data_IF_275404610468
#
_entry.id   IF_275404610468
#
_cell.length_a   1.000
_cell.length_b   1.000
_cell.length_c   1.000
_cell.angle_alpha   90.00
_cell.angle_beta   90.00
_cell.angle_gamma   90.00
#
_symmetry.space_group_name_H-M   'P 1'
#
loop_
_entity.id
_entity.type
_entity.pdbx_description
1 polymer ?
#
# COMPACT_ATOMS: atom_id res chain seq x y z
N UNK A 1 18.00 27.46 22.68
CA UNK A 1 17.14 26.46 21.04
C UNK A 1 15.76 26.90 20.68
N UNK A 2 16.38 27.10 19.20
CA UNK A 2 14.88 27.73 19.09
C UNK A 2 13.94 26.25 18.10
N UNK A 3 12.61 26.19 18.52
CA UNK A 3 11.94 24.80 18.29
C UNK A 3 11.62 24.56 16.82
N UNK A 4 12.47 23.32 16.22
CA UNK A 4 12.55 23.46 14.92
C UNK A 4 11.59 22.19 14.73
N UNK A 5 10.94 22.73 13.85
CA UNK A 5 10.02 21.73 13.00
C UNK A 5 8.54 21.15 13.17
N UNK A 6 7.82 22.15 13.98
CA UNK A 6 6.56 21.43 14.28
C UNK A 6 5.66 21.69 12.56
N UNK A 7 5.59 22.00 11.40
CA UNK A 7 4.89 22.10 10.55
C UNK A 7 5.53 21.06 9.64
N UNK A 8 6.70 20.84 9.53
CA UNK A 8 7.01 19.72 8.24
C UNK A 8 6.64 18.25 9.23
N UNK A 9 7.05 18.22 10.44
CA UNK A 9 6.92 16.83 10.63
C UNK A 9 5.31 16.55 11.04
N UNK A 10 4.05 17.59 11.10
CA UNK A 10 2.38 17.65 11.29
C UNK A 10 2.47 17.06 9.73
N UNK A 11 2.99 17.90 8.50
CA UNK A 11 2.95 17.22 7.16
C UNK A 11 3.05 16.15 6.84
N UNK A 12 4.21 14.97 7.81
CA UNK A 12 4.63 14.15 7.32
C UNK A 12 3.75 13.11 7.75
N UNK A 13 3.34 13.15 9.08
CA UNK A 13 2.41 12.26 9.84
C UNK A 13 1.26 12.70 8.97
N UNK A 14 0.68 13.38 8.33
CA UNK A 14 -0.75 13.51 7.59
C UNK A 14 -0.73 12.93 6.30
N UNK A 15 0.59 13.00 6.01
CA UNK A 15 0.65 12.12 5.03
C UNK A 15 0.91 10.50 4.89
N UNK A 16 1.74 10.14 5.78
CA UNK A 16 1.72 8.48 6.69
C UNK A 16 0.29 8.25 6.54
N UNK A 17 -0.71 9.03 7.20
CA UNK A 17 -1.77 8.25 7.59
C UNK A 17 -2.33 8.41 5.73
N UNK A 18 -2.40 9.29 5.29
CA UNK A 18 -3.05 9.20 3.95
C UNK A 18 -2.49 7.87 3.37
N UNK A 19 -1.08 7.79 3.09
CA UNK A 19 -0.83 6.32 2.72
C UNK A 19 -1.46 5.26 3.40
N UNK A 20 -1.03 5.27 4.28
CA UNK A 20 -2.27 3.82 4.82
C UNK A 20 -3.40 3.69 4.70
N UNK A 21 -4.11 4.61 4.95
CA UNK A 21 -6.02 4.56 4.30
C UNK A 21 -5.62 4.30 2.93
N UNK A 22 -4.74 4.93 1.71
CA UNK A 22 -4.76 3.87 0.44
C UNK A 22 -4.41 2.59 0.09
N UNK A 23 -3.74 2.39 1.31
CA UNK A 23 -2.59 0.55 1.50
C UNK A 23 -4.10 0.08 1.95
N UNK A 24 -4.59 0.07 2.55
CA UNK A 24 -6.11 -0.36 3.35
C UNK A 24 -7.01 -0.24 2.53
N UNK A 25 -7.40 0.65 1.52
CA UNK A 25 -8.61 0.55 0.35
C UNK A 25 -8.02 0.01 -0.51
N UNK A 26 -6.88 -0.24 -1.03
CA UNK A 26 -6.38 -1.38 -2.17
C UNK A 26 -6.45 -2.52 -1.61
N UNK A 27 -5.63 -2.82 0.03
CA UNK A 27 -6.10 -4.35 0.54
C UNK A 27 -7.52 -4.39 0.37
N UNK A 28 -8.54 -4.26 0.52
CA UNK A 28 -9.79 -4.14 0.22
C UNK A 28 -10.16 -4.86 -1.31
N UNK A 29 -9.85 -3.78 -2.11
CA UNK A 29 -9.93 -4.16 -2.87
C UNK A 29 -9.26 -5.35 -3.71
N UNK A 30 -8.24 -5.59 -3.34
CA UNK A 30 -7.94 -7.09 -4.04
C UNK A 30 -8.04 -8.11 -2.84
N UNK A 31 -9.01 -7.92 -2.26
CA UNK A 31 -9.44 -8.94 -1.55
C UNK A 31 -10.69 -9.04 -1.75
N UNK A 32 -11.75 -8.17 -2.59
CA UNK A 32 -13.05 -8.52 -3.19
C UNK A 32 -12.74 -9.18 -4.18
N UNK A 33 -11.55 -8.99 -5.20
CA UNK A 33 -11.17 -9.40 -6.61
C UNK A 33 -10.46 -10.98 -6.55
N UNK A 34 -9.84 -11.38 -5.48
CA UNK A 34 -9.56 -12.84 -4.89
C UNK A 34 -10.99 -13.77 -4.61
N UNK A 35 -12.16 -13.21 -3.64
CA UNK A 35 -12.85 -13.61 -3.50
C UNK A 35 -13.81 -14.26 -4.20
N UNK A 36 -14.14 -13.26 -5.72
CA UNK A 36 -14.85 -13.18 -6.47
C UNK A 36 -14.06 -14.27 -7.65
N UNK A 37 -13.09 -14.36 -7.64
CA UNK A 37 -12.01 -15.32 -8.33
C UNK A 37 -12.17 -16.53 -7.81
N UNK A 38 -12.18 -16.92 -6.50
CA UNK A 38 -12.46 -18.00 -5.52
C UNK A 38 -14.07 -18.54 -6.03
N UNK A 39 -15.13 -17.67 -6.14
CA UNK A 39 -16.01 -18.01 -7.08
C UNK A 39 -16.39 -18.74 -8.34
N UNK A 40 -15.45 -17.63 -9.10
CA UNK A 40 -15.31 -17.97 -10.53
C UNK A 40 -14.80 -19.57 -10.54
N UNK A 41 -14.14 -19.42 -10.14
CA UNK A 41 -13.14 -21.25 -9.74
C UNK A 41 -14.56 -22.02 -9.37
N UNK A 42 -15.01 -21.88 -8.34
CA UNK A 42 -16.04 -22.75 -8.05
C UNK A 42 -16.74 -23.40 -8.93
N UNK A 43 -17.48 -21.95 -9.76
CA UNK A 43 -18.46 -22.41 -10.57
C UNK A 43 -17.85 -23.49 -12.15
N UNK A 44 -16.30 -23.17 -11.90
CA UNK A 44 -15.86 -23.56 -13.17
C UNK A 44 -15.86 -25.21 -12.40
N UNK A 45 -15.28 -25.36 -11.68
CA UNK A 45 -15.25 -27.11 -11.33
C UNK A 45 -16.61 -27.27 -11.21
N UNK A 46 -17.82 -26.42 -10.95
CA UNK A 46 -19.28 -27.17 -10.92
C UNK A 46 -19.64 -27.51 -12.29
N UNK A 47 -19.25 -26.62 -13.60
CA UNK A 47 -19.73 -27.00 -14.92
C UNK A 47 -18.90 -28.46 -15.56
N UNK A 48 -17.53 -27.94 -14.73
CA UNK A 48 -16.37 -29.22 -14.69
C UNK A 48 -16.97 -30.78 -14.41
N UNK A 49 -17.91 -30.91 -12.83
CA UNK A 49 -18.45 -31.99 -12.50
C UNK A 49 -19.66 -32.11 -13.46
N UNK A 50 -20.50 -31.28 -13.79
CA UNK A 50 -21.49 -31.42 -14.25
C UNK A 50 -21.08 -32.29 -15.95
N UNK A 51 -20.08 -31.74 -16.46
CA UNK A 51 -19.66 -32.15 -17.31
C UNK A 51 -19.17 -33.72 -17.57
N UNK A 52 -18.35 -34.06 -16.18
CA UNK A 52 -17.96 -35.58 -15.68
C UNK A 52 -19.04 -36.47 -15.43
N UNK A 53 -20.18 -35.76 -15.10
CA UNK A 53 -21.40 -36.67 -14.71
C UNK A 53 -22.10 -37.15 -16.12
N UNK A 54 -22.10 -36.08 -17.08
CA UNK A 54 -22.86 -36.12 -18.39
C UNK A 54 -22.15 -37.54 -19.11
N UNK A 55 -20.14 -37.30 -18.87
CA UNK A 55 -19.76 -38.32 -19.50
C UNK A 55 -19.56 -39.97 -19.34
N UNK A 56 -19.47 -39.70 -17.52
CA UNK A 56 -19.66 -41.41 -16.98
C UNK A 56 -20.93 -41.92 -17.14
N UNK A 57 -22.20 -41.32 -17.25
CA UNK A 57 -23.05 -41.70 -17.65
C UNK A 57 -24.13 -41.64 -19.27
N UNK A 58 -23.21 -40.96 -19.93
CA UNK A 58 -23.61 -41.19 -21.21
C UNK A 58 -22.99 -42.55 -21.91
N UNK A 59 -21.95 -43.76 -21.21
CA UNK A 59 -21.80 -44.83 -21.73
C UNK A 59 -23.10 -45.49 -21.17
N UNK A 60 -24.24 -45.11 -20.82
CA UNK A 60 -25.74 -45.81 -20.09
C UNK A 60 -26.95 -44.67 -20.71
N UNK A 61 -27.77 -45.71 -21.76
CA UNK A 61 -28.68 -44.98 -22.76
C UNK A 61 -29.53 -43.78 -21.85
N UNK A 62 -29.46 -42.57 -21.48
CA UNK A 62 -30.37 -41.98 -20.77
C UNK A 62 -31.88 -41.65 -21.50
N UNK A 63 -32.81 -40.71 -20.05
CA UNK A 63 -33.69 -40.86 -20.44
C UNK A 63 -33.97 -38.98 -20.97
N UNK A 64 -34.57 -38.85 -21.93
CA UNK A 64 -34.97 -37.59 -22.84
C UNK A 64 -35.19 -36.33 -21.63
N UNK A 65 -36.00 -36.84 -20.78
CA UNK A 65 -36.06 -36.12 -19.19
C UNK A 65 -34.89 -35.26 -18.33
N UNK A 66 -33.59 -36.57 -18.39
CA UNK A 66 -31.90 -36.42 -17.90
C UNK A 66 -31.37 -35.01 -18.58
N UNK A 67 -31.58 -35.45 -20.16
CA UNK A 67 -30.93 -34.47 -20.98
C UNK A 67 -31.16 -33.07 -20.86
N UNK A 68 -32.21 -32.83 -20.64
CA UNK A 68 -32.97 -31.89 -20.49
C UNK A 68 -32.49 -30.64 -19.20
N UNK A 69 -32.06 -31.85 -17.96
CA UNK A 69 -32.20 -31.36 -16.61
C UNK A 69 -30.63 -30.71 -16.81
N UNK A 70 -30.10 -31.43 -17.54
CA UNK A 70 -27.92 -30.90 -17.58
C UNK A 70 -27.71 -30.41 -18.27
N UNK A 71 -28.64 -29.82 -19.32
CA UNK A 71 -28.21 -29.07 -20.30
C UNK A 71 -28.82 -27.57 -19.93
N UNK A 72 -29.96 -27.54 -19.03
CA UNK A 72 -30.30 -26.26 -18.23
C UNK A 72 -29.40 -25.67 -17.31
N UNK A 73 -28.94 -26.92 -16.12
CA UNK A 73 -27.71 -26.51 -15.16
C UNK A 73 -26.79 -26.38 -16.04
N UNK A 74 -26.06 -26.80 -16.97
CA UNK A 74 -24.67 -26.59 -17.95
C UNK A 74 -25.34 -24.91 -18.35
N UNK A 75 -26.10 -24.82 -19.22
CA UNK A 75 -26.63 -23.34 -19.07
C UNK A 75 -26.55 -22.05 -18.36
N UNK A 76 -27.11 -22.63 -16.88
CA UNK A 76 -27.05 -21.47 -16.29
C UNK A 76 -26.11 -21.47 -15.78
N UNK A 77 -25.01 -22.67 -15.09
CA UNK A 77 -23.70 -22.55 -14.64
C UNK A 77 -22.49 -21.38 -15.51
N UNK A 78 -23.06 -21.64 -16.94
CA UNK A 78 -22.24 -20.91 -17.95
C UNK A 78 -22.81 -19.29 -17.74
N UNK A 79 -23.49 -18.90 -17.66
CA UNK A 79 -24.09 -17.76 -17.73
C UNK A 79 -23.51 -17.06 -16.51
N UNK A 80 -23.82 -17.91 -15.07
CA UNK A 80 -22.89 -17.37 -13.92
C UNK A 80 -21.33 -17.16 -14.07
N UNK A 81 -20.87 -18.28 -14.72
CA UNK A 81 -19.58 -17.95 -15.05
C UNK A 81 -19.54 -16.81 -16.03
N UNK A 82 -19.85 -16.55 -16.91
CA UNK A 82 -20.10 -14.78 -17.79
C UNK A 82 -20.26 -14.34 -16.71
N UNK A 83 -20.93 -13.84 -15.86
CA UNK A 83 -21.45 -12.98 -15.11
C UNK A 83 -20.29 -12.49 -13.88
N UNK A 84 -19.89 -13.55 -13.65
CA UNK A 84 -18.61 -14.21 -12.28
C UNK A 84 -17.81 -13.21 -12.85
N UNK A 85 -16.93 -13.67 -14.13
CA UNK A 85 -15.77 -13.14 -14.68
C UNK A 85 -15.96 -11.61 -15.38
N UNK A 86 -16.77 -10.96 -15.59
CA UNK A 86 -17.20 -9.65 -15.53
C UNK A 86 -17.32 -8.96 -14.82
N UNK A 87 -17.93 -9.52 -13.31
CA UNK A 87 -16.82 -9.34 -12.16
C UNK A 87 -16.01 -9.01 -11.44
N UNK A 88 -15.06 -10.11 -12.05
CA UNK A 88 -13.81 -10.43 -11.67
C UNK A 88 -13.12 -8.88 -12.50
N UNK A 89 -13.11 -8.69 -13.57
CA UNK A 89 -12.34 -7.58 -14.48
C UNK A 89 -12.83 -6.38 -14.00
N UNK A 90 -14.30 -5.88 -12.94
CA UNK A 90 -14.37 -4.77 -12.66
C UNK A 90 -13.78 -4.56 -11.54
N UNK A 91 -13.63 -5.79 -10.76
CA UNK A 91 -12.94 -6.01 -9.64
C UNK A 91 -11.42 -5.86 -10.01
N UNK A 92 -11.28 -6.10 -10.69
CA UNK A 92 -9.42 -5.86 -11.08
C UNK A 92 -8.98 -4.62 -11.54
N UNK A 93 -10.10 -3.95 -12.19
CA UNK A 93 -10.00 -2.33 -12.76
C UNK A 93 -10.26 -1.60 -11.06
N UNK A 94 -10.92 -1.63 -10.55
CA UNK A 94 -10.84 -1.60 -9.23
C UNK A 94 -9.54 -1.09 -8.26
N UNK A 95 -9.11 -2.54 -7.92
CA UNK A 95 -7.79 -3.26 -7.61
C UNK A 95 -6.85 -2.29 -8.25
N UNK A 96 -6.44 -1.80 -9.86
CA UNK A 96 -5.24 -1.19 -10.25
C UNK A 96 -5.64 -0.20 -10.15
N UNK A 97 -6.72 0.57 -10.11
CA UNK A 97 -7.15 1.85 -9.63
C UNK A 97 -6.59 2.38 -8.04
N UNK A 98 -6.64 1.47 -7.48
CA UNK A 98 -6.39 1.76 -5.43
C UNK A 98 -4.99 1.26 -5.35
N UNK A 99 -4.58 0.83 -6.46
CA UNK A 99 -3.01 0.30 -6.61
C UNK A 99 -2.29 1.51 -7.16
N UNK A 100 -2.42 2.41 -8.08
CA UNK A 100 -2.01 3.45 -8.43
C UNK A 100 -2.02 4.61 -7.41
N UNK A 101 -3.06 4.41 -6.82
CA UNK A 101 -3.40 5.67 -5.85
C UNK A 101 -2.33 5.61 -4.60
N UNK A 102 -2.57 4.26 -4.21
CA UNK A 102 -1.60 3.63 -2.70
C UNK A 102 -0.16 4.46 -3.53
N UNK A 103 0.29 3.58 -4.98
CA UNK A 103 1.73 4.18 -5.41
C UNK A 103 1.87 5.92 -5.36
N UNK A 104 0.89 6.23 -5.89
CA UNK A 104 1.06 7.90 -5.77
C UNK A 104 1.40 8.81 -4.70
N UNK A 105 0.57 8.00 -3.45
CA UNK A 105 0.47 8.87 -2.20
C UNK A 105 1.95 8.34 -1.87
N UNK A 106 2.61 7.12 -1.42
CA UNK A 106 3.31 6.50 -0.93
C UNK A 106 4.91 7.23 -1.60
N UNK A 107 4.75 7.48 -2.97
CA UNK A 107 5.76 8.19 -3.73
C UNK A 107 5.61 9.78 -3.29
N UNK A 108 5.05 10.31 -2.50
CA UNK A 108 4.58 11.58 -2.29
C UNK A 108 5.34 11.69 -0.31
N UNK A 109 4.35 10.57 0.06
CA UNK A 109 5.52 10.47 1.66
C UNK A 109 6.74 10.33 1.23
N UNK A 110 7.43 9.88 0.17
CA UNK A 110 8.59 9.12 0.82
C UNK A 110 9.35 10.59 0.09
N UNK A 111 9.49 11.55 -0.70
CA UNK A 111 9.55 12.42 -1.09
C UNK A 111 9.67 13.49 0.15
N UNK A 112 8.47 13.93 1.41
CA UNK A 112 8.26 14.47 2.20
C UNK A 112 9.20 13.94 3.38
N UNK A 113 9.45 12.38 3.78
CA UNK A 113 10.31 11.64 4.60
C UNK A 113 12.18 12.44 4.12
N UNK A 114 12.59 12.07 2.91
CA UNK A 114 13.68 12.60 2.22
C UNK A 114 14.09 14.07 2.46
N UNK A 115 13.08 14.95 2.53
CA UNK A 115 13.63 16.79 3.00
C UNK A 115 12.96 16.50 4.02
N UNK A 116 12.40 15.84 5.41
CA UNK A 116 12.75 16.24 6.57
C UNK A 116 13.66 15.59 7.25
N UNK A 117 14.33 14.04 6.76
CA UNK A 117 15.27 13.87 6.77
C UNK A 117 16.97 15.05 6.84
N UNK A 118 16.92 15.52 5.29
CA UNK A 118 17.65 16.35 4.81
C UNK A 118 17.84 17.98 5.97
N UNK A 119 16.58 18.12 6.10
CA UNK A 119 16.65 19.55 6.69
C UNK A 119 17.13 19.13 8.51
N UNK A 120 16.77 17.68 8.64
CA UNK A 120 17.35 17.41 10.18
C UNK A 120 18.76 17.61 9.98
N UNK A 121 19.41 17.27 9.13
CA UNK A 121 20.73 17.38 9.25
C UNK A 121 21.21 18.46 8.81
N UNK A 122 20.64 19.16 7.99
CA UNK A 122 21.25 20.88 7.88
C UNK A 122 21.02 21.69 9.39
N UNK A 123 19.83 21.15 10.05
CA UNK A 123 19.53 21.90 11.42
C UNK A 123 21.05 21.16 12.78
N UNK A 124 20.98 20.25 12.41
CA UNK A 124 21.81 19.68 13.85
C UNK A 124 23.66 20.44 13.08
N UNK A 125 24.17 20.33 11.83
CA UNK A 125 25.05 20.76 11.79
C UNK A 125 24.99 22.32 11.87
N UNK A 126 23.67 23.02 11.99
CA UNK A 126 23.71 24.54 12.07
C UNK A 126 24.02 24.73 13.70
N UNK A 127 23.24 23.87 14.83
CA UNK A 127 23.60 23.76 15.74
C UNK A 127 25.02 23.34 16.40
N UNK A 128 25.25 22.43 16.38
CA UNK A 128 26.94 21.94 15.87
C UNK A 128 27.73 22.91 15.91
N UNK A 129 27.38 23.90 14.73
CA UNK A 129 28.41 25.14 14.43
C UNK A 129 28.37 25.89 15.23
N UNK A 130 26.82 26.83 16.08
CA UNK A 130 26.88 27.30 16.86
C UNK A 130 27.57 27.06 18.23
N UNK A 131 27.56 25.72 18.18
CA UNK A 131 28.16 25.53 20.09
C UNK A 131 29.88 25.56 19.66
N UNK A 132 30.55 25.36 18.26
CA UNK A 132 31.50 25.13 18.01
C UNK A 132 32.00 26.73 18.08
N UNK A 133 31.33 27.82 17.52
CA UNK A 133 31.37 29.26 17.81
C UNK A 133 31.57 29.66 19.02
N UNK A 134 31.11 29.10 20.19
CA UNK A 134 30.41 29.66 21.11
C UNK A 134 31.58 28.81 22.06
N UNK A 135 32.57 28.14 21.76
CA UNK A 135 33.43 27.20 22.65
C UNK A 135 34.68 28.06 22.45
N UNK A 136 34.54 28.40 20.91
CA UNK A 136 36.03 28.74 19.95
C UNK A 136 36.18 30.73 21.19
N UNK A 137 34.81 30.85 21.21
CA UNK A 137 34.67 32.78 21.85
C UNK A 137 35.15 32.25 23.09
N UNK A 138 35.17 31.32 23.96
CA UNK A 138 34.96 31.17 25.44
C UNK A 138 36.48 30.96 25.31
N UNK A 139 37.08 29.90 24.66
CA UNK A 139 38.33 30.03 24.91
C UNK A 139 39.73 31.45 24.46
N UNK A 140 39.17 32.18 23.62
CA UNK A 140 39.21 33.09 23.01
C UNK A 140 39.50 34.11 24.17
N UNK A 141 38.59 34.13 25.08
CA UNK A 141 37.95 35.10 26.08
C UNK A 141 38.69 34.60 27.61
N UNK A 142 39.17 32.86 27.58
CA UNK A 142 40.18 33.13 28.87
C UNK A 142 41.66 33.32 28.35
N UNK A 143 42.20 33.17 27.14
CA UNK A 143 43.51 33.87 26.60
C UNK A 143 43.57 34.99 26.59
N UNK A 144 42.65 36.25 26.43
CA UNK A 144 42.50 37.40 27.00
C UNK A 144 43.01 38.31 28.09
N UNK A 145 42.95 37.44 29.34
CA UNK A 145 42.87 37.85 30.80
C UNK A 145 44.33 37.90 30.47
N UNK A 146 44.65 38.81 30.73
CA UNK A 146 46.43 39.07 31.04
C UNK A 146 46.32 38.56 32.76
N UNK A 147 48.08 37.43 32.31
CA UNK A 147 48.51 37.52 33.50
C UNK A 147 49.05 38.53 34.43
N UNK A 148 48.43 38.38 36.09
CA UNK A 148 48.99 39.55 36.62
C UNK A 148 50.39 39.46 36.88
N UNK A 149 50.98 40.72 36.08
CA UNK A 149 52.62 40.67 36.58
C UNK A 149 52.81 40.80 37.56
N UNK A 150 53.25 39.50 38.02
CA UNK A 150 54.40 39.46 39.14
C UNK A 150 55.29 40.72 38.98
N UNK A 151 55.13 41.85 40.28
CA UNK A 151 55.77 42.65 40.48
C UNK A 151 57.11 42.48 41.16
N UNK A 152 58.04 42.19 40.67
CA UNK A 152 59.51 41.32 41.80
C UNK A 152 59.93 42.86 42.03
#
# INVERSE_FOLDING_TARGET
MKPFRYRLQLLKDLRERDRDEALQSYGVALRKRMNQQETSDSIEQRIEGIGQAIQDRGQQRFPASMHSQYYSAMKEAKLQLKESNALVEEFRSKELEQQQEYLHRKSSHDVLQRLYDRRRDEHLASEFKEEEKVLEDLANARSSIPNPVTTT
#
